data_IF_863274391997
#
_entry.id   IF_863274391997
#
_cell.length_a   1.000
_cell.length_b   1.000
_cell.length_c   1.000
_cell.angle_alpha   90.00
_cell.angle_beta   90.00
_cell.angle_gamma   90.00
#
_symmetry.space_group_name_H-M   'P 1'
#
loop_
_entity.id
_entity.type
_entity.pdbx_description
1 polymer ?
#
# COMPACT_ATOMS: atom_id res chain seq x y z
N UNK A 1 2.51 4.19 -18.59
CA UNK A 1 3.71 4.28 -17.66
C UNK A 1 4.71 3.26 -18.60
N UNK A 2 4.29 2.18 -18.97
CA UNK A 2 4.82 0.85 -19.34
C UNK A 2 5.67 1.33 -20.62
N UNK A 3 4.79 1.74 -21.42
CA UNK A 3 5.86 2.26 -22.84
C UNK A 3 6.62 3.32 -22.70
N UNK A 4 6.84 4.32 -21.71
CA UNK A 4 7.95 5.46 -21.22
C UNK A 4 9.26 5.17 -21.17
N UNK A 5 10.29 5.61 -22.01
CA UNK A 5 11.53 5.36 -22.71
C UNK A 5 12.61 6.31 -21.74
N UNK A 6 11.67 7.20 -20.95
CA UNK A 6 12.48 8.45 -20.04
C UNK A 6 12.91 7.68 -18.83
N UNK A 7 13.64 7.95 -18.03
CA UNK A 7 13.95 7.61 -16.67
C UNK A 7 12.73 7.99 -15.92
N UNK A 8 12.53 6.83 -14.95
CA UNK A 8 11.40 7.51 -13.93
C UNK A 8 11.93 7.33 -12.62
N UNK A 9 11.72 8.37 -11.75
CA UNK A 9 11.36 8.27 -10.00
C UNK A 9 10.21 8.40 -9.27
N UNK A 10 10.04 8.24 -8.45
CA UNK A 10 8.96 7.82 -7.87
C UNK A 10 9.50 8.00 -6.33
N UNK A 11 8.48 8.98 -5.62
CA UNK A 11 8.35 9.41 -4.27
C UNK A 11 7.19 8.86 -3.70
N UNK A 12 6.75 8.19 -3.02
CA UNK A 12 5.58 8.03 -1.99
C UNK A 12 5.60 8.62 -0.85
N UNK A 13 4.72 9.99 -1.07
CA UNK A 13 4.15 10.56 -0.14
C UNK A 13 3.47 10.57 0.59
N UNK A 14 1.94 9.53 0.19
CA UNK A 14 1.02 9.31 1.42
C UNK A 14 0.78 7.79 1.09
N UNK A 15 -0.27 7.95 0.59
CA UNK A 15 -0.91 6.65 0.40
C UNK A 15 -0.58 6.09 -1.02
N UNK A 16 -0.15 5.01 -1.24
CA UNK A 16 -0.08 4.38 -2.65
C UNK A 16 -1.08 2.56 -2.55
N UNK A 17 -2.18 2.88 -3.15
CA UNK A 17 -2.62 1.53 -2.76
C UNK A 17 -3.02 1.04 -4.20
N UNK A 18 -2.82 -0.05 -4.63
CA UNK A 18 -3.54 -0.78 -5.23
C UNK A 18 -3.20 -0.48 -6.91
N UNK A 19 -4.78 -0.09 -7.69
CA UNK A 19 -4.35 -0.03 -9.00
C UNK A 19 -3.38 1.53 -9.15
N UNK A 20 -3.20 2.40 -8.03
CA UNK A 20 -2.88 3.47 -7.69
C UNK A 20 -1.57 3.60 -7.72
N UNK A 21 -0.86 2.49 -7.04
CA UNK A 21 0.66 2.28 -7.28
C UNK A 21 0.74 1.71 -8.72
N UNK A 22 0.08 1.31 -9.72
CA UNK A 22 0.42 1.05 -10.74
C UNK A 22 0.33 1.93 -12.02
N UNK A 23 -0.70 3.10 -11.83
CA UNK A 23 -1.21 4.32 -12.52
C UNK A 23 0.46 5.50 -12.37
N UNK A 24 0.79 5.35 -11.14
CA UNK A 24 1.53 6.19 -10.60
C UNK A 24 2.87 5.80 -10.48
N UNK A 25 3.83 4.83 -11.25
CA UNK A 25 4.70 4.40 -11.55
C UNK A 25 5.46 3.46 -10.39
N UNK A 26 4.84 2.03 -9.71
CA UNK A 26 5.25 1.67 -8.53
C UNK A 26 6.17 0.99 -8.92
N UNK A 27 7.29 -0.28 -7.78
CA UNK A 27 8.17 -0.88 -7.89
C UNK A 27 7.85 -1.54 -9.50
N UNK A 28 6.26 -2.38 -9.82
CA UNK A 28 6.72 -3.14 -11.26
C UNK A 28 6.86 -2.49 -12.58
N UNK A 29 7.02 -1.09 -12.57
CA UNK A 29 7.68 -0.06 -13.83
C UNK A 29 8.94 0.00 -13.88
N UNK A 30 9.79 -0.82 -13.28
CA UNK A 30 11.19 -0.36 -13.07
C UNK A 30 11.86 0.67 -13.62
N UNK A 31 11.62 1.64 -11.96
CA UNK A 31 11.95 3.13 -12.21
C UNK A 31 13.57 2.71 -11.78
N UNK A 32 13.80 3.86 -12.07
CA UNK A 32 15.22 3.91 -11.45
C UNK A 32 15.45 3.80 -10.27
N UNK A 33 14.77 4.92 -9.17
CA UNK A 33 15.06 5.31 -7.82
C UNK A 33 13.11 5.24 -7.51
N UNK A 34 13.15 4.69 -6.59
CA UNK A 34 11.60 4.74 -5.67
C UNK A 34 12.31 4.76 -3.64
N UNK A 35 11.54 6.35 -3.66
CA UNK A 35 11.96 6.63 -2.33
C UNK A 35 10.40 6.37 -1.87
N UNK A 36 10.49 6.78 -0.03
CA UNK A 36 9.37 6.54 0.59
C UNK A 36 9.86 7.50 1.78
N UNK A 37 8.24 7.93 1.92
CA UNK A 37 8.38 9.12 3.14
C UNK A 37 7.77 8.19 4.30
N UNK A 38 8.53 8.50 5.83
CA UNK A 38 8.01 7.84 6.87
C UNK A 38 6.51 7.50 7.79
N UNK A 39 5.83 8.52 6.52
CA UNK A 39 4.29 8.80 7.00
C UNK A 39 3.53 8.66 6.19
N UNK A 40 4.55 7.78 4.59
CA UNK A 40 3.17 7.25 3.54
C UNK A 40 2.84 6.31 4.33
N UNK A 41 1.95 4.96 3.08
CA UNK A 41 1.53 3.81 3.64
C UNK A 41 1.50 3.35 2.12
N UNK A 42 1.91 2.19 1.97
CA UNK A 42 1.58 1.18 0.83
C UNK A 42 0.52 -0.21 0.74
N UNK A 43 -0.06 -0.40 0.86
CA UNK A 43 -1.07 -1.86 0.85
C UNK A 43 -1.31 -2.08 -0.84
N UNK A 44 -2.32 -2.99 -1.15
CA UNK A 44 -2.91 -3.50 -2.26
C UNK A 44 -4.41 -2.19 -1.82
N UNK A 45 -5.08 -2.33 -0.69
CA UNK A 45 -6.06 -1.41 -0.63
C UNK A 45 -6.10 -0.76 1.16
N UNK A 46 -6.76 0.42 1.29
CA UNK A 46 -6.90 0.95 2.73
C UNK A 46 -7.41 -0.78 3.50
N UNK A 47 -7.08 -0.30 4.59
CA UNK A 47 -7.53 -1.16 6.09
C UNK A 47 -8.42 -1.53 6.32
N UNK A 48 -9.62 -0.42 6.21
CA UNK A 48 -11.30 -0.12 6.48
C UNK A 48 -12.05 -1.34 4.96
N UNK A 49 -11.15 -0.83 4.01
CA UNK A 49 -11.66 -1.66 2.72
C UNK A 49 -11.61 -2.63 2.73
N UNK A 50 -10.20 -3.04 2.72
CA UNK A 50 -9.92 -4.83 3.14
C UNK A 50 -10.92 -5.54 4.42
N UNK A 51 -11.16 -4.75 5.37
CA UNK A 51 -11.91 -5.77 6.21
C UNK A 51 -13.18 -5.86 6.31
N UNK A 52 -13.61 -4.47 5.16
CA UNK A 52 -15.08 -4.45 4.83
C UNK A 52 -15.41 -5.68 3.95
N UNK A 53 -14.47 -5.72 3.04
CA UNK A 53 -15.11 -6.72 2.46
C UNK A 53 -14.92 -8.29 2.39
N UNK A 54 -13.84 -7.94 3.53
CA UNK A 54 -13.55 -9.57 3.93
C UNK A 54 -14.98 -9.74 4.92
N UNK A 55 -15.43 -9.12 5.65
CA UNK A 55 -16.78 -9.13 6.28
C UNK A 55 -18.13 -9.54 5.32
N UNK A 56 -18.42 -8.83 4.27
CA UNK A 56 -19.35 -8.98 2.94
C UNK A 56 -19.43 -10.56 2.83
N UNK A 57 -17.99 -10.83 2.60
CA UNK A 57 -17.85 -11.92 1.70
C UNK A 57 -17.68 -13.39 2.70
N UNK A 58 -17.99 -12.99 3.85
CA UNK A 58 -18.01 -14.07 5.35
C UNK A 58 -19.44 -13.69 4.97
N UNK A 59 -19.99 -13.11 4.76
CA UNK A 59 -22.26 -12.40 5.14
C UNK A 59 -22.59 -13.48 4.24
N UNK A 60 -21.76 -13.24 3.19
CA UNK A 60 -22.82 -14.01 1.73
C UNK A 60 -21.90 -15.66 1.78
N UNK A 61 -20.89 -15.47 2.38
CA UNK A 61 -20.89 -17.36 2.27
C UNK A 61 -21.78 -17.76 3.02
N UNK A 62 -22.07 -17.14 4.40
CA UNK A 62 -22.70 -17.61 5.56
C UNK A 62 -24.50 -18.10 5.47
N UNK A 63 -24.85 -16.74 4.33
CA UNK A 63 -25.98 -16.74 3.53
C UNK A 63 -26.49 -17.85 2.39
N UNK A 64 -25.12 -18.25 1.38
CA UNK A 64 -25.15 -18.94 0.73
C UNK A 64 -25.58 -20.73 1.34
N UNK A 65 -25.02 -20.81 2.56
CA UNK A 65 -24.70 -21.80 3.48
C UNK A 65 -26.41 -22.32 4.48
N UNK A 66 -26.98 -21.86 4.59
CA UNK A 66 -28.17 -21.11 5.47
C UNK A 66 -27.13 -21.17 6.86
N UNK A 67 -26.25 -20.88 7.41
CA UNK A 67 -25.88 -20.83 8.72
C UNK A 67 -26.23 -19.45 9.01
N UNK A 68 -26.34 -19.46 10.57
CA UNK A 68 -26.39 -17.86 11.46
C UNK A 68 -24.97 -17.41 11.35
N UNK A 69 -25.52 -15.68 10.68
CA UNK A 69 -23.88 -15.15 10.62
C UNK A 69 -24.08 -14.43 12.47
N UNK A 70 -22.95 -14.01 12.88
CA UNK A 70 -21.98 -14.03 14.15
C UNK A 70 -21.82 -12.52 14.33
N UNK A 71 -23.29 -11.46 14.31
CA UNK A 71 -22.21 -10.10 14.02
C UNK A 71 -21.21 -9.63 15.25
N UNK A 72 -21.48 -10.33 15.97
CA UNK A 72 -20.57 -9.57 17.13
C UNK A 72 -18.88 -10.39 16.76
N UNK A 73 -19.08 -11.48 16.59
CA UNK A 73 -17.85 -12.02 16.31
C UNK A 73 -17.48 -11.31 14.91
N UNK A 74 -18.32 -11.09 13.91
CA UNK A 74 -17.58 -10.84 12.81
C UNK A 74 -16.79 -8.95 12.47
N UNK A 75 -17.69 -8.05 13.95
CA UNK A 75 -16.74 -6.88 14.34
C UNK A 75 -15.31 -7.16 14.98
N UNK A 76 -15.30 -8.32 15.58
CA UNK A 76 -14.01 -8.16 16.47
C UNK A 76 -13.11 -8.74 15.54
N UNK A 77 -13.40 -9.39 13.96
CA UNK A 77 -12.83 -9.97 13.31
C UNK A 77 -12.56 -9.21 12.60
N UNK A 78 -13.64 -8.19 12.14
CA UNK A 78 -13.29 -7.00 11.22
C UNK A 78 -11.86 -5.84 11.89
N UNK A 79 -11.89 -5.67 13.20
CA UNK A 79 -11.14 -5.00 14.08
C UNK A 79 -9.88 -5.65 14.02
N UNK A 80 -9.77 -6.48 13.76
CA UNK A 80 -8.31 -7.82 13.84
C UNK A 80 -7.96 -7.16 12.88
N UNK A 81 -8.41 -7.17 11.58
CA UNK A 81 -7.73 -7.62 10.03
C UNK A 81 -7.55 -5.90 9.81
N UNK A 82 -8.62 -4.85 10.13
CA UNK A 82 -8.15 -3.51 10.39
C UNK A 82 -7.08 -3.12 11.06
N UNK A 83 -7.06 -3.35 11.87
CA UNK A 83 -5.45 -3.62 12.56
C UNK A 83 -3.98 -3.96 12.13
N UNK A 84 -4.37 -5.11 11.46
CA UNK A 84 -2.99 -6.18 10.90
C UNK A 84 -2.79 -5.47 9.70
N UNK A 85 -4.13 -5.04 8.63
CA UNK A 85 -3.71 -4.50 7.62
C UNK A 85 -3.20 -2.76 7.83
N UNK A 86 -3.47 -2.41 8.45
CA UNK A 86 -3.00 -0.84 9.28
C UNK A 86 -1.11 -1.26 9.17
N UNK A 87 -0.69 -2.34 9.97
CA UNK A 87 1.04 -2.27 10.49
C UNK A 87 1.45 -2.89 9.35
N UNK A 88 0.78 -3.63 8.47
CA UNK A 88 1.62 -4.57 7.31
C UNK A 88 1.52 -3.18 6.16
N UNK A 89 0.94 -1.84 6.28
CA UNK A 89 0.91 -0.78 5.34
C UNK A 89 1.95 0.33 5.78
N UNK A 90 2.75 0.13 6.98
CA UNK A 90 3.67 1.23 6.96
C UNK A 90 5.14 1.59 6.45
N UNK A 91 4.95 2.48 6.00
CA UNK A 91 6.88 2.69 5.18
C UNK A 91 7.64 1.71 5.27
N UNK A 92 7.85 1.22 7.32
CA UNK A 92 9.23 0.40 7.16
C UNK A 92 8.69 -1.28 6.58
N UNK A 93 7.24 -1.76 6.78
CA UNK A 93 7.25 -2.85 6.52
C UNK A 93 7.42 -2.25 5.00
N UNK A 94 7.07 -1.93 4.28
CA UNK A 94 7.40 -1.79 2.83
C UNK A 94 8.79 -2.20 2.44
N UNK A 95 9.65 -1.06 2.97
CA UNK A 95 10.90 -0.93 2.82
C UNK A 95 11.71 -2.05 3.25
N UNK A 96 11.13 -3.40 4.18
CA UNK A 96 12.05 -4.26 4.70
C UNK A 96 11.28 -5.37 3.78
N UNK A 97 10.35 -4.77 2.86
CA UNK A 97 10.16 -5.97 1.42
C UNK A 97 10.68 -5.61 -0.15
N UNK A 98 11.69 -4.83 0.25
CA UNK A 98 12.39 -4.09 -0.95
C UNK A 98 11.78 -3.39 -2.42
N UNK A 99 10.14 -3.16 -1.61
CA UNK A 99 9.06 -2.53 -2.52
C UNK A 99 9.61 -1.01 -2.92
N UNK A 100 10.74 -0.59 -2.12
CA UNK A 100 11.44 0.99 -2.27
C UNK A 100 13.01 1.19 -1.73
N UNK A 101 13.78 1.84 -2.54
CA UNK A 101 14.99 1.91 -2.19
C UNK A 101 15.37 2.48 -1.00
N UNK A 102 14.16 2.84 -0.29
CA UNK A 102 14.86 3.49 1.28
C UNK A 102 13.43 4.27 1.59
N UNK A 103 13.48 4.77 2.75
CA UNK A 103 12.84 5.68 4.05
C UNK A 103 13.50 7.20 3.79
N UNK A 104 13.47 8.50 2.91
CA UNK A 104 13.58 9.57 3.64
C UNK A 104 13.11 10.86 4.22
N UNK A 105 13.60 11.49 4.70
CA UNK A 105 13.21 12.54 5.24
C UNK A 105 12.28 13.38 4.39
N UNK A 106 11.53 13.67 4.47
CA UNK A 106 10.49 14.53 3.30
C UNK A 106 11.48 16.02 3.02
N UNK A 107 12.39 16.68 4.35
CA UNK A 107 13.18 17.30 3.55
C UNK A 107 14.32 17.46 3.15
N UNK A 108 14.90 16.10 2.65
CA UNK A 108 15.80 15.88 1.70
C UNK A 108 15.08 15.52 0.62
N UNK A 109 13.99 15.79 0.07
CA UNK A 109 13.70 15.09 -1.18
C UNK A 109 14.29 15.73 -2.25
N UNK A 110 13.89 16.51 -1.93
CA UNK A 110 14.75 17.76 -3.40
C UNK A 110 16.55 17.51 -3.77
N UNK A 111 16.80 16.99 -2.21
CA UNK A 111 18.74 16.64 -2.33
C UNK A 111 19.08 15.31 -3.42
N UNK A 112 17.91 14.52 -3.34
CA UNK A 112 17.99 13.00 -3.67
C UNK A 112 17.46 13.02 -5.25
N UNK A 113 16.04 14.10 -5.63
CA UNK A 113 15.70 13.92 -6.64
C UNK A 113 17.05 15.06 -7.59
N UNK A 114 17.59 15.93 -6.96
CA UNK A 114 19.00 16.96 -7.94
C UNK A 114 19.75 15.50 -8.40
N UNK A 115 20.45 14.88 -7.05
CA UNK A 115 21.21 14.05 -7.45
C UNK A 115 21.46 12.96 -8.56
N UNK A 116 19.81 12.37 -8.45
CA UNK A 116 19.69 11.50 -9.29
C UNK A 116 19.33 11.77 -10.94
N UNK A 117 18.96 13.22 -10.56
CA UNK A 117 18.71 13.47 -12.33
C UNK A 117 20.29 14.01 -12.56
N UNK A 118 21.24 14.44 -12.11
CA UNK A 118 22.70 14.79 -12.41
C UNK A 118 23.38 13.61 -12.73
N UNK A 119 23.39 12.17 -12.84
CA UNK A 119 23.20 10.83 -13.05
C UNK A 119 23.03 10.18 -14.22
#
# INVERSE_FOLDING_TARGET
MSNSTVPHFSFIVGASYGAGTYAMSGRAYNNRFIFTWPTAKIAVMGPKQFAGVMSLVRRAKAARKGEKFDEKLDKQLVELVESAAEKESVALSASSMLTDDGIIDPRETRKYWASLVCC
#
